data_IF_761160897819
#
_entry.id   IF_761160897819
#
_cell.length_a   1.000
_cell.length_b   1.000
_cell.length_c   1.000
_cell.angle_alpha   90.00
_cell.angle_beta   90.00
_cell.angle_gamma   90.00
#
_symmetry.space_group_name_H-M   'P 1'
#
loop_
_entity.id
_entity.type
_entity.pdbx_description
1 polymer ?
#
# COMPACT_ATOMS: atom_id res chain seq x y z
N UNK A 1 -7.42 25.07 -2.68
CA UNK A 1 -8.12 24.22 -2.42
C UNK A 1 -8.06 23.20 -1.38
N UNK A 2 -6.86 23.38 -0.56
CA UNK A 2 -8.13 22.65 0.94
C UNK A 2 -8.44 24.30 1.79
N UNK A 3 -9.70 24.37 1.74
CA UNK A 3 -10.17 25.69 2.69
C UNK A 3 -11.32 26.31 1.64
N UNK A 4 -11.65 25.85 0.28
CA UNK A 4 -12.93 26.38 -0.47
C UNK A 4 -14.13 26.12 0.54
N UNK A 5 -14.81 27.11 1.03
CA UNK A 5 -16.54 26.87 1.91
C UNK A 5 -16.55 25.31 0.47
N UNK A 6 -17.53 25.09 0.98
CA UNK A 6 -18.52 23.45 0.05
C UNK A 6 -17.22 22.52 -0.25
N UNK A 7 -16.61 22.08 0.11
CA UNK A 7 -16.01 20.97 -0.34
C UNK A 7 -15.83 20.12 1.07
N UNK A 8 -16.65 19.42 1.11
CA UNK A 8 -16.49 18.17 2.26
C UNK A 8 -15.98 16.71 1.74
N UNK A 9 -14.51 16.46 2.44
CA UNK A 9 -13.98 15.02 1.95
C UNK A 9 -14.02 14.27 3.31
N UNK A 10 -14.10 13.17 3.70
CA UNK A 10 -13.42 11.75 4.42
C UNK A 10 -11.97 11.58 4.41
N UNK A 11 -12.27 11.25 3.23
CA UNK A 11 -10.22 11.08 2.75
C UNK A 11 -9.78 12.17 1.78
N UNK A 12 -8.90 12.14 1.99
CA UNK A 12 -7.96 12.91 0.76
C UNK A 12 -6.32 11.79 0.42
N UNK A 13 -6.27 11.19 -1.08
CA UNK A 13 -5.58 10.16 -0.91
C UNK A 13 -4.17 10.78 -2.09
N UNK A 14 -2.98 10.60 -1.51
CA UNK A 14 -1.58 11.27 -2.31
C UNK A 14 -1.50 9.74 -2.93
N UNK A 15 -1.44 9.89 -3.95
CA UNK A 15 -0.85 9.04 -5.07
C UNK A 15 0.97 9.74 -5.12
N UNK A 16 1.83 9.18 -4.29
CA UNK A 16 3.45 9.48 -4.82
C UNK A 16 3.62 8.37 -5.33
N UNK A 17 4.40 8.81 -6.59
CA UNK A 17 5.21 8.73 -7.68
C UNK A 17 6.56 7.89 -7.53
N UNK A 18 7.07 7.47 -8.31
CA UNK A 18 8.75 6.83 -8.01
C UNK A 18 9.69 7.70 -7.57
N UNK A 19 10.16 7.50 -6.55
CA UNK A 19 11.26 9.16 -6.11
C UNK A 19 11.14 9.66 -4.72
N UNK A 20 12.17 10.37 -4.08
CA UNK A 20 11.99 10.83 -3.19
C UNK A 20 12.43 12.80 -3.14
N UNK A 21 11.39 13.43 -3.32
CA UNK A 21 11.81 14.75 -2.82
C UNK A 21 11.09 15.40 -2.04
N UNK A 22 11.63 16.78 -2.14
CA UNK A 22 10.67 17.54 -0.81
C UNK A 22 9.31 17.91 -0.98
N UNK A 23 8.76 17.61 -2.25
CA UNK A 23 7.25 16.93 -2.29
C UNK A 23 6.79 16.10 -1.66
N UNK A 24 7.60 14.65 -1.90
CA UNK A 24 6.96 13.59 -0.81
C UNK A 24 7.13 13.81 0.41
N UNK A 25 8.29 14.98 1.01
CA UNK A 25 8.27 14.67 2.64
C UNK A 25 7.42 15.74 3.02
N UNK A 26 6.84 16.32 2.09
CA UNK A 26 5.67 17.66 2.69
C UNK A 26 4.05 16.80 2.64
N UNK A 27 4.00 15.93 1.72
CA UNK A 27 2.96 15.01 1.72
C UNK A 27 3.06 13.92 3.06
N UNK A 28 4.58 13.53 3.32
CA UNK A 28 4.28 12.27 4.33
C UNK A 28 4.37 12.92 5.63
N UNK A 29 4.96 14.09 6.11
CA UNK A 29 4.79 14.94 7.04
C UNK A 29 3.60 15.57 7.46
N UNK A 30 2.49 15.42 7.02
CA UNK A 30 1.21 15.45 6.51
C UNK A 30 0.10 14.24 6.72
N UNK A 31 0.54 13.29 6.31
CA UNK A 31 -0.11 11.99 6.30
C UNK A 31 -0.44 11.28 7.99
N UNK A 32 -1.80 10.97 8.16
CA UNK A 32 -2.29 10.09 8.81
C UNK A 32 -2.06 8.79 8.94
N UNK A 33 -1.86 8.42 7.66
CA UNK A 33 -2.05 6.61 7.23
C UNK A 33 -1.04 6.08 6.58
N UNK A 34 0.14 6.11 6.36
CA UNK A 34 1.09 5.56 4.91
C UNK A 34 1.10 4.11 4.24
N UNK A 35 0.96 3.72 3.25
CA UNK A 35 0.84 2.52 2.92
C UNK A 35 1.86 2.49 1.71
N UNK A 36 2.58 1.53 1.56
CA UNK A 36 3.54 1.34 0.93
C UNK A 36 3.26 0.17 -0.01
N UNK A 37 3.35 0.67 -1.79
CA UNK A 37 3.17 -0.81 -2.40
C UNK A 37 4.36 -1.11 -3.19
N UNK A 38 4.99 -2.57 -3.16
CA UNK A 38 5.98 -3.27 -3.45
C UNK A 38 5.17 -4.58 -4.04
N UNK A 39 5.74 -5.05 -5.42
CA UNK A 39 5.46 -6.13 -5.72
C UNK A 39 6.29 -7.42 -5.22
N UNK A 40 5.79 -8.82 -5.74
CA UNK A 40 7.05 -9.76 -4.77
C UNK A 40 8.07 -10.02 -5.10
N UNK A 41 8.68 -9.09 -6.47
CA UNK A 41 9.83 -9.26 -6.96
C UNK A 41 10.97 -9.28 -6.32
N UNK A 42 12.22 -9.40 -6.12
CA UNK A 42 13.09 -9.02 -5.21
C UNK A 42 13.83 -7.72 -5.28
N UNK A 43 13.35 -7.37 -6.25
CA UNK A 43 14.22 -5.58 -6.18
C UNK A 43 12.97 -4.74 -5.97
N UNK A 44 12.19 -5.16 -5.97
CA UNK A 44 10.60 -4.27 -5.51
C UNK A 44 10.61 -3.93 -3.87
N UNK A 45 10.66 -5.32 -3.43
CA UNK A 45 11.49 -5.11 -2.16
C UNK A 45 12.01 -4.72 -1.30
N UNK A 46 13.44 -4.48 -1.86
CA UNK A 46 14.52 -4.29 -1.81
C UNK A 46 13.81 -2.16 -1.79
N UNK A 47 13.35 -2.13 -3.04
CA UNK A 47 12.97 -0.63 -3.19
C UNK A 47 11.96 -0.64 -2.21
N UNK A 48 11.19 -1.28 -1.91
CA UNK A 48 9.80 -1.18 -0.85
C UNK A 48 10.50 -0.58 0.74
N UNK A 49 11.64 -1.49 1.23
CA UNK A 49 12.72 -1.19 2.04
C UNK A 49 12.98 -0.09 2.25
N UNK A 50 13.81 0.27 0.89
CA UNK A 50 14.59 1.91 1.07
C UNK A 50 13.51 3.24 0.86
N UNK A 51 12.35 3.12 0.63
CA UNK A 51 11.64 4.14 0.81
C UNK A 51 10.71 4.07 2.23
N UNK A 52 10.63 2.50 2.87
CA UNK A 52 9.82 2.62 4.33
C UNK A 52 11.19 3.16 5.01
N UNK A 53 12.63 3.03 5.24
CA UNK A 53 13.64 3.98 5.41
C UNK A 53 13.83 5.26 5.44
N UNK A 54 13.11 5.75 4.23
CA UNK A 54 13.36 7.28 3.63
C UNK A 54 11.89 7.99 4.43
N UNK A 55 10.35 7.28 4.24
CA UNK A 55 9.65 7.35 5.36
C UNK A 55 9.69 7.87 6.92
N UNK A 56 10.66 6.78 7.55
CA UNK A 56 11.20 6.93 8.78
C UNK A 56 12.11 8.13 9.31
N UNK A 57 12.78 8.81 8.35
CA UNK A 57 13.35 9.68 8.33
C UNK A 57 12.64 10.72 8.58
N UNK A 58 11.31 11.50 7.82
CA UNK A 58 10.45 12.37 7.77
C UNK A 58 9.18 12.22 8.75
N UNK A 59 8.60 11.16 9.25
CA UNK A 59 8.10 10.82 10.07
C UNK A 59 8.04 9.53 11.09
N UNK A 60 8.64 9.51 12.41
CA UNK A 60 8.61 8.51 13.30
C UNK A 60 7.16 7.78 13.52
N UNK A 61 6.08 8.43 13.96
CA UNK A 61 4.99 8.00 14.34
C UNK A 61 3.62 7.25 13.97
N UNK A 62 3.80 7.61 12.34
CA UNK A 62 2.91 7.10 11.47
C UNK A 62 2.83 5.84 11.80
N UNK A 63 2.16 4.44 11.97
CA UNK A 63 2.26 3.38 10.95
C UNK A 63 2.24 3.21 9.47
N UNK A 64 3.05 2.39 9.08
CA UNK A 64 3.80 1.83 7.87
C UNK A 64 3.23 0.59 7.41
N UNK A 65 1.54 0.99 6.84
CA UNK A 65 1.13 -0.18 5.95
C UNK A 65 2.02 -1.16 4.84
N UNK A 66 1.88 -1.85 4.17
CA UNK A 66 2.43 -2.38 3.15
C UNK A 66 1.29 -3.46 2.39
N UNK A 67 1.29 -3.23 1.22
CA UNK A 67 0.30 -3.82 0.22
C UNK A 67 1.09 -4.60 -1.07
N UNK A 68 0.74 -6.05 -1.27
CA UNK A 68 2.18 -7.03 -2.13
C UNK A 68 1.02 -6.27 -3.16
N UNK A 69 1.19 -6.41 -4.33
CA UNK A 69 0.74 -6.07 -5.39
C UNK A 69 1.27 -6.86 -6.35
N UNK A 70 0.19 -7.81 -7.32
CA UNK A 70 0.37 -8.87 -8.72
C UNK A 70 1.36 -9.96 -7.98
N UNK A 71 0.08 -10.86 -6.95
CA UNK A 71 1.15 -11.86 -6.59
C UNK A 71 0.20 -13.06 -7.12
N UNK A 72 1.05 -13.94 -7.62
CA UNK A 72 0.30 -15.09 -8.26
C UNK A 72 -0.95 -15.60 -7.15
N UNK A 73 -0.22 -15.87 -5.62
CA UNK A 73 -0.94 -16.47 -5.01
C UNK A 73 -0.93 -15.53 -3.50
N UNK A 74 -1.38 -16.01 -2.53
CA UNK A 74 -1.58 -15.77 -0.84
C UNK A 74 -0.59 -15.51 -0.04
N UNK A 75 0.30 -16.95 -0.40
CA UNK A 75 1.28 -17.45 0.18
C UNK A 75 3.03 -16.65 -0.11
N UNK A 76 2.43 -16.67 -1.56
CA UNK A 76 3.71 -15.48 -2.21
C UNK A 76 3.84 -14.46 -1.99
N UNK A 77 2.48 -13.66 -2.21
CA UNK A 77 2.87 -12.19 -1.20
C UNK A 77 2.87 -12.12 0.38
N UNK A 78 2.71 -13.28 1.00
CA UNK A 78 2.99 -13.11 2.85
C UNK A 78 4.75 -13.14 2.57
N UNK A 79 4.88 -14.57 2.06
CA UNK A 79 6.46 -14.30 1.80
C UNK A 79 6.96 -13.16 1.39
N UNK A 80 6.97 -12.22 0.54
CA UNK A 80 7.25 -11.00 -0.25
C UNK A 80 7.24 -10.45 1.11
N UNK A 81 5.67 -9.39 1.57
CA UNK A 81 5.87 -9.38 2.93
C UNK A 81 6.83 -9.54 4.19
N UNK A 82 6.95 -10.65 4.11
CA UNK A 82 7.75 -11.47 5.88
C UNK A 82 9.31 -10.91 5.19
N UNK A 83 9.54 -11.70 4.11
CA UNK A 83 11.34 -10.70 3.56
C UNK A 83 11.19 -9.26 4.22
N UNK A 84 10.18 -8.49 4.00
CA UNK A 84 10.37 -6.90 3.99
C UNK A 84 10.09 -6.49 5.35
N UNK A 85 9.57 -7.13 5.94
CA UNK A 85 9.18 -6.37 7.63
C UNK A 85 10.58 -7.35 8.18
N UNK A 86 10.80 -8.18 8.11
CA UNK A 86 12.71 -9.25 8.69
C UNK A 86 13.64 -7.82 8.61
N UNK A 87 13.64 -7.05 7.08
CA UNK A 87 14.18 -6.42 6.66
C UNK A 87 14.48 -4.66 7.62
N UNK A 88 13.38 -4.53 7.66
CA UNK A 88 12.74 -3.42 8.25
C UNK A 88 12.80 -3.52 9.97
N UNK A 89 12.58 -4.72 10.49
CA UNK A 89 12.67 -4.97 12.03
C UNK A 89 14.26 -4.91 12.02
N UNK A 90 14.92 -5.48 11.04
CA UNK A 90 16.37 -5.92 11.65
C UNK A 90 17.11 -4.73 11.44
N UNK A 91 16.98 -3.73 10.20
CA UNK A 91 17.75 -2.67 10.13
C UNK A 91 17.39 -1.34 10.98
N UNK A 92 15.95 -1.22 10.85
CA UNK A 92 15.51 -0.09 11.49
C UNK A 92 14.98 -0.32 12.66
N UNK A 93 14.53 -1.56 13.17
CA UNK A 93 13.79 -1.45 14.31
C UNK A 93 12.48 -1.34 14.24
N UNK A 94 11.95 -1.39 13.07
CA UNK A 94 10.98 -1.12 12.70
C UNK A 94 9.71 -1.89 12.41
N UNK A 95 8.40 -1.86 13.10
CA UNK A 95 7.36 -3.07 12.26
C UNK A 95 6.29 -2.36 11.27
N UNK A 96 6.26 -3.16 10.57
CA UNK A 96 5.62 -2.45 9.16
C UNK A 96 3.80 -3.70 9.41
N UNK A 97 2.68 -3.33 9.07
CA UNK A 97 1.79 -3.93 9.06
C UNK A 97 1.50 -4.08 7.50
N UNK A 98 1.09 -5.84 7.35
CA UNK A 98 0.14 -6.15 6.27
C UNK A 98 -0.80 -5.68 6.37
N UNK A 99 -1.43 -4.60 4.86
CA UNK A 99 -2.63 -4.16 4.76
C UNK A 99 -3.06 -5.23 3.94
N UNK A 100 -2.78 -5.83 2.95
CA UNK A 100 -3.51 -6.99 1.97
C UNK A 100 -2.53 -7.43 0.72
N UNK A 101 -2.87 -7.66 -0.24
CA UNK A 101 -1.91 -8.01 -1.83
C UNK A 101 -3.27 -8.04 -2.30
N UNK A 102 -2.69 -7.60 -3.82
CA UNK A 102 -3.85 -7.82 -5.27
C UNK A 102 -2.89 -8.66 -6.04
N UNK A 103 -4.01 -9.45 -6.75
CA UNK A 103 -3.50 -10.75 -7.34
C UNK A 103 -2.96 -10.10 -8.67
N UNK A 104 -2.25 -11.01 -9.16
CA UNK A 104 -1.81 -10.54 -10.80
C UNK A 104 -2.90 -11.09 -11.72
N UNK A 105 -3.03 -9.23 -12.57
CA UNK A 105 -4.13 -9.75 -13.54
C UNK A 105 -3.28 -9.57 -15.20
N UNK A 106 -3.58 -10.30 -15.62
CA UNK A 106 -3.16 -10.18 -16.96
C UNK A 106 -3.58 -8.94 -17.97
N UNK A 107 -4.81 -9.37 -17.85
CA UNK A 107 -5.73 -8.50 -18.53
C UNK A 107 -6.31 -7.22 -17.79
N UNK A 108 -5.42 -6.64 -17.16
CA UNK A 108 -5.44 -5.17 -16.38
C UNK A 108 -4.54 -4.22 -17.42
N UNK A 109 -3.62 -5.36 -17.91
CA UNK A 109 -2.37 -4.28 -18.64
C UNK A 109 -3.37 -4.00 -19.96
N UNK A 110 -4.27 -5.06 -20.44
CA UNK A 110 -4.99 -4.50 -22.02
C UNK A 110 -5.58 -3.25 -21.60
N UNK A 111 -6.60 -3.15 -19.93
CA UNK A 111 -7.08 -1.97 -20.04
C UNK A 111 -6.33 -0.87 -19.90
N UNK A 112 -5.83 -1.00 -18.90
CA UNK A 112 -4.55 -0.05 -18.73
C UNK A 112 -4.73 1.53 -20.20
N UNK A 113 -4.61 0.52 -21.30
CA UNK A 113 -4.50 0.56 -22.60
C UNK A 113 -5.41 2.05 -22.92
N UNK A 114 -7.18 1.09 -22.74
CA UNK A 114 -7.94 1.75 -23.06
C UNK A 114 -8.50 2.74 -21.92
N UNK A 115 -7.72 3.21 -21.23
CA UNK A 115 -8.06 4.00 -20.27
C UNK A 115 -9.13 3.98 -19.38
N UNK A 116 -10.02 2.66 -19.86
CA UNK A 116 -11.17 2.53 -18.40
C UNK A 116 -10.82 2.61 -17.28
N UNK A 117 -11.24 3.46 -16.18
CA UNK A 117 -11.38 3.31 -14.87
C UNK A 117 -11.74 1.65 -14.49
N UNK A 118 -10.45 0.67 -13.73
CA UNK A 118 -11.32 -0.40 -13.13
C UNK A 118 -12.26 -0.42 -12.40
N UNK A 119 -13.08 0.68 -11.91
CA UNK A 119 -14.74 0.07 -11.35
C UNK A 119 -15.43 0.29 -12.51
N UNK A 120 -15.28 0.27 -13.85
CA UNK A 120 -16.42 0.11 -14.88
C UNK A 120 -15.71 -1.46 -15.70
N UNK A 121 -14.81 -1.99 -15.35
CA UNK A 121 -14.41 -2.77 -15.37
C UNK A 121 -15.12 -4.30 -15.32
N UNK A 122 -16.08 -4.73 -16.48
CA UNK A 122 -17.00 -5.78 -16.40
C UNK A 122 -16.83 -7.09 -15.62
N UNK A 123 -15.45 -7.20 -15.74
CA UNK A 123 -14.53 -8.26 -15.00
C UNK A 123 -14.89 -8.42 -13.71
N UNK A 124 -15.58 -8.72 -13.14
CA UNK A 124 -15.48 -8.26 -11.18
C UNK A 124 -14.53 -9.13 -10.32
N UNK A 125 -13.73 -9.32 -10.93
CA UNK A 125 -12.79 -11.10 -11.03
C UNK A 125 -11.75 -10.71 -9.40
N UNK A 126 -10.81 -11.23 -9.06
CA UNK A 126 -10.38 -11.16 -7.95
C UNK A 126 -9.40 -9.77 -7.82
N UNK A 127 -9.15 -9.37 -8.49
CA UNK A 127 -7.88 -8.14 -8.45
C UNK A 127 -9.26 -6.74 -7.75
N UNK A 128 -10.97 -7.01 -7.97
CA UNK A 128 -12.17 -6.19 -7.25
C UNK A 128 -12.30 -6.74 -5.96
N UNK A 129 -11.97 -7.86 -5.80
CA UNK A 129 -12.16 -8.44 -4.22
C UNK A 129 -11.05 -7.96 -3.66
N UNK A 130 -10.09 -8.30 -4.01
CA UNK A 130 -8.38 -7.69 -3.29
C UNK A 130 -8.79 -6.25 -3.05
N UNK A 131 -8.61 -5.95 -4.27
CA UNK A 131 -9.00 -4.20 -3.58
C UNK A 131 -9.40 -3.57 -2.40
N UNK A 132 -11.25 -4.14 -2.79
CA UNK A 132 -12.05 -4.01 -1.54
C UNK A 132 -11.82 -4.95 -0.17
N UNK A 133 -11.37 -5.64 -0.24
CA UNK A 133 -10.45 -6.46 0.88
C UNK A 133 -9.90 -5.24 1.47
N UNK A 134 -8.81 -4.48 1.23
CA UNK A 134 -7.95 -3.80 1.21
C UNK A 134 -8.62 -2.09 1.92
N UNK A 135 -9.28 -1.57 1.23
CA UNK A 135 -10.01 -0.81 1.94
C UNK A 135 -10.81 -0.66 2.96
N UNK A 136 -11.70 -1.86 2.93
CA UNK A 136 -12.23 -2.35 4.12
C UNK A 136 -11.63 -2.63 5.48
N UNK A 137 -10.32 -3.39 5.39
CA UNK A 137 -9.53 -3.17 6.12
C UNK A 137 -9.30 -2.44 6.96
N UNK A 138 -9.10 -0.76 5.95
CA UNK A 138 -8.48 0.52 6.53
C UNK A 138 -9.64 0.70 6.95
N UNK A 139 -11.06 0.58 6.80
CA UNK A 139 -12.07 1.56 7.27
C UNK A 139 -12.78 0.77 8.47
N UNK A 140 -12.50 -0.10 8.87
CA UNK A 140 -12.32 -0.37 10.39
C UNK A 140 -11.06 -0.27 11.26
N UNK A 141 -11.12 0.73 11.97
CA UNK A 141 -10.22 0.75 12.65
C UNK A 141 -10.40 0.00 13.81
N UNK A 142 -9.68 -0.99 13.79
CA UNK A 142 -8.95 -2.03 14.78
C UNK A 142 -7.35 -2.45 15.17
N UNK A 143 -6.79 -2.64 15.61
CA UNK A 143 -5.29 -2.84 15.40
C UNK A 143 -5.71 -4.53 14.79
N UNK A 144 -4.99 -5.26 14.24
CA UNK A 144 -4.88 -6.09 14.19
C UNK A 144 -4.23 -7.26 14.72
N UNK A 145 -4.29 -6.84 15.89
CA UNK A 145 -4.07 -7.87 17.37
C UNK A 145 -4.72 -9.04 17.53
N UNK A 146 -6.03 -8.40 16.65
CA UNK A 146 -7.11 -9.82 16.43
C UNK A 146 -7.65 -10.77 15.67
N UNK A 147 -6.44 -11.35 14.32
CA UNK A 147 -6.58 -12.08 13.73
C UNK A 147 -5.18 -13.03 14.92
N UNK A 148 -5.54 -13.74 15.29
CA UNK A 148 -5.16 -15.34 15.62
C UNK A 148 -5.34 -16.30 14.45
N UNK A 149 -3.99 -16.24 13.77
CA UNK A 149 -4.00 -16.65 12.53
C UNK A 149 -3.49 -18.30 13.15
N UNK A 150 -4.27 -18.81 14.29
CA UNK A 150 -4.24 -20.11 14.10
C UNK A 150 -4.82 -21.38 13.09
#
# INVERSE_FOLDING_TARGET
LLGSPGLNFDFLIFDLGNGFSEFHEAFLGIASEISVLADSQYSSIANGYAFIKLIRRVQQEVPIGVIINRSESQEEAVEAFNKLDLAARHFLGEEIFFKGWIQECPELKQYAREMVPITQWPGRGALFASIRTIVQNRLYRAPLKALNWA
#
